data_IF_719039708213
#
_entry.id   IF_719039708213
#
_cell.length_a   1.000
_cell.length_b   1.000
_cell.length_c   1.000
_cell.angle_alpha   90.00
_cell.angle_beta   90.00
_cell.angle_gamma   90.00
#
_symmetry.space_group_name_H-M   'P 1'
#
loop_
_entity.id
_entity.type
_entity.pdbx_description
1 polymer ?
#
# COMPACT_ATOMS: atom_id res chain seq x y z
N UNK A 1 7.05 -5.66 5.31
CA UNK A 1 5.80 -5.12 4.10
C UNK A 1 4.84 -6.16 4.43
N UNK A 2 3.36 -5.98 4.44
CA UNK A 2 2.25 -7.05 4.09
C UNK A 2 1.34 -6.34 3.25
N UNK A 3 1.19 -7.47 2.49
CA UNK A 3 0.29 -7.66 1.38
C UNK A 3 -0.17 -8.85 1.21
N UNK A 4 -1.94 -9.09 0.53
CA UNK A 4 -2.66 -9.70 0.46
C UNK A 4 -1.98 -11.36 -0.17
N UNK A 5 -2.93 -11.99 -0.35
CA UNK A 5 -2.52 -12.69 -1.33
C UNK A 5 -4.37 -12.83 -2.81
N UNK A 6 -4.34 -12.82 -2.84
CA UNK A 6 -5.81 -12.40 -4.17
C UNK A 6 -6.10 -11.95 -4.95
N UNK A 7 -5.88 -12.82 -6.12
CA UNK A 7 -5.68 -12.41 -7.39
C UNK A 7 -7.17 -12.59 -8.09
N UNK A 8 -7.78 -11.60 -8.64
CA UNK A 8 -9.29 -11.88 -9.37
C UNK A 8 -9.45 -11.34 -10.31
N UNK A 9 -10.08 -11.35 -10.97
CA UNK A 9 -11.06 -10.73 -12.50
C UNK A 9 -11.29 -9.55 -12.68
N UNK A 10 -11.65 -9.03 -13.88
CA UNK A 10 -12.25 -7.45 -14.01
C UNK A 10 -13.50 -7.29 -13.72
N UNK A 11 -14.79 -8.66 -13.21
CA UNK A 11 -15.65 -8.53 -12.10
C UNK A 11 -15.40 -8.49 -10.86
N UNK A 12 -13.90 -8.52 -10.11
CA UNK A 12 -14.01 -8.83 -8.75
C UNK A 12 -13.87 -10.57 -8.42
N UNK A 13 -14.39 -11.14 -9.07
CA UNK A 13 -14.19 -12.94 -8.70
C UNK A 13 -13.15 -13.26 -8.47
N UNK A 14 -12.76 -13.94 -7.32
CA UNK A 14 -11.29 -14.44 -7.02
C UNK A 14 -11.14 -15.63 -8.00
N UNK A 15 -9.82 -15.70 -8.35
CA UNK A 15 -9.47 -16.71 -9.30
C UNK A 15 -8.39 -17.34 -8.93
N UNK A 16 -7.72 -16.56 -8.03
CA UNK A 16 -6.62 -17.95 -7.08
C UNK A 16 -6.00 -16.81 -6.26
N UNK A 17 -5.01 -17.41 -5.04
CA UNK A 17 -4.58 -17.43 -4.23
C UNK A 17 -2.60 -17.18 -4.65
N UNK A 18 -1.93 -16.01 -4.41
CA UNK A 18 -0.52 -16.03 -5.22
C UNK A 18 -0.10 -14.69 -3.68
N UNK A 19 1.10 -14.97 -4.27
CA UNK A 19 1.83 -14.11 -3.33
C UNK A 19 2.32 -12.88 -3.85
N UNK A 20 2.37 -11.61 -3.21
CA UNK A 20 2.17 -10.37 -4.35
C UNK A 20 3.76 -9.76 -3.75
N UNK A 21 4.41 -10.60 -2.81
CA UNK A 21 5.51 -10.24 -2.95
C UNK A 21 6.47 -11.26 -3.15
N UNK A 22 7.66 -10.79 -3.89
CA UNK A 22 8.75 -11.89 -3.86
C UNK A 22 10.11 -11.80 -3.27
N UNK A 23 10.94 -12.52 -2.52
CA UNK A 23 12.38 -12.44 -1.66
C UNK A 23 13.20 -12.26 -3.48
N UNK A 24 14.24 -12.01 -3.38
CA UNK A 24 15.31 -11.62 -3.74
C UNK A 24 16.50 -12.34 -3.60
N UNK A 25 17.15 -13.30 -4.32
CA UNK A 25 17.88 -14.62 -4.02
C UNK A 25 19.63 -13.93 -4.20
N UNK A 26 19.28 -12.38 -4.71
CA UNK A 26 20.81 -12.04 -5.03
C UNK A 26 21.10 -11.04 -4.00
N UNK A 27 19.79 -10.88 -2.76
CA UNK A 27 20.40 -9.77 -2.23
C UNK A 27 18.84 -9.95 -1.19
N UNK A 28 19.28 -9.46 0.21
CA UNK A 28 18.23 -9.24 0.96
C UNK A 28 17.70 -8.26 1.02
N UNK A 29 16.47 -8.75 0.19
CA UNK A 29 15.03 -8.48 0.23
C UNK A 29 14.15 -8.79 -0.69
N UNK A 30 12.71 -7.89 -0.97
CA UNK A 30 11.36 -8.06 -1.69
C UNK A 30 11.50 -7.52 -2.45
N UNK A 31 10.69 -7.67 -3.56
CA UNK A 31 9.84 -6.56 -4.46
C UNK A 31 8.64 -7.05 -4.54
N UNK A 32 7.47 -6.15 -4.89
CA UNK A 32 5.87 -6.02 -5.36
C UNK A 32 5.77 -5.53 -5.73
N UNK A 33 4.82 -5.44 -6.80
CA UNK A 33 3.97 -4.71 -7.91
C UNK A 33 2.71 -4.38 -8.06
N UNK A 34 2.19 -3.16 -8.03
CA UNK A 34 0.48 -3.05 -8.46
C UNK A 34 0.70 -2.96 -9.60
N UNK A 35 -1.06 -3.17 -10.45
CA UNK A 35 -0.68 -2.98 -11.57
C UNK A 35 -0.33 -4.46 -12.56
N UNK A 36 -0.22 -4.33 -13.74
CA UNK A 36 -0.05 -5.44 -14.50
C UNK A 36 0.84 -6.43 -13.96
N UNK A 37 0.27 -7.90 -14.12
CA UNK A 37 1.32 -8.93 -13.65
C UNK A 37 2.58 -8.70 -14.14
N UNK A 38 2.86 -8.32 -15.64
CA UNK A 38 4.61 -7.81 -15.70
C UNK A 38 5.03 -7.26 -15.07
N UNK A 39 4.76 -6.06 -13.91
CA UNK A 39 5.34 -5.02 -13.29
C UNK A 39 6.42 -6.17 -12.37
N UNK A 40 5.65 -7.05 -11.51
CA UNK A 40 6.59 -7.90 -11.10
C UNK A 40 7.20 -8.55 -11.69
N UNK A 41 6.55 -9.23 -12.56
CA UNK A 41 7.82 -10.18 -13.45
C UNK A 41 8.78 -9.53 -13.81
N UNK A 42 8.76 -8.38 -14.09
CA UNK A 42 10.14 -7.52 -14.66
C UNK A 42 10.92 -6.89 -13.78
N UNK A 43 10.12 -6.73 -12.37
CA UNK A 43 11.07 -5.89 -11.25
C UNK A 43 12.11 -7.22 -10.60
N UNK A 44 11.29 -8.02 -10.65
CA UNK A 44 12.34 -9.85 -9.87
C UNK A 44 13.76 -10.13 -11.00
N UNK A 45 13.04 -10.46 -12.43
CA UNK A 45 14.07 -10.49 -12.98
C UNK A 45 15.44 -9.56 -13.58
N UNK A 46 14.37 -7.94 -12.98
CA UNK A 46 15.90 -6.99 -13.35
C UNK A 46 16.64 -7.17 -11.98
N UNK A 47 16.02 -7.11 -10.60
CA UNK A 47 16.44 -7.17 -9.19
C UNK A 47 17.60 -8.46 -9.25
N UNK A 48 17.46 -9.58 -9.82
CA UNK A 48 18.50 -10.79 -9.65
C UNK A 48 19.19 -10.24 -11.00
N UNK A 49 19.68 -8.87 -11.54
CA UNK A 49 21.01 -9.22 -11.93
C UNK A 49 21.98 -7.86 -11.17
N UNK A 50 21.32 -7.65 -9.86
CA UNK A 50 22.50 -6.77 -8.79
C UNK A 50 23.00 -7.60 -7.87
N UNK A 51 24.21 -7.30 -7.78
CA UNK A 51 24.31 -8.12 -6.06
C UNK A 51 24.18 -7.85 -4.91
N UNK A 52 23.48 -6.22 -4.59
CA UNK A 52 22.98 -5.65 -3.95
C UNK A 52 21.57 -4.96 -4.21
N UNK A 53 21.24 -4.64 -2.89
CA UNK A 53 19.77 -3.97 -2.83
C UNK A 53 20.20 -2.33 -3.41
N UNK A 54 21.33 -1.89 -2.58
CA UNK A 54 21.31 0.01 -3.30
C UNK A 54 22.02 -0.29 -4.82
N UNK A 55 22.81 -0.90 -5.31
CA UNK A 55 23.24 -1.22 -6.83
C UNK A 55 21.57 -1.39 -7.86
N UNK A 56 20.83 -1.98 -7.09
CA UNK A 56 19.03 -1.90 -7.71
C UNK A 56 18.63 -1.06 -7.59
N UNK A 57 18.68 -0.24 -6.98
CA UNK A 57 17.89 1.09 -6.27
C UNK A 57 19.14 1.73 -7.56
N UNK A 58 20.20 1.99 -7.47
CA UNK A 58 21.11 3.44 -8.16
C UNK A 58 20.87 3.09 -9.40
N UNK A 59 20.82 1.69 -10.24
CA UNK A 59 21.34 1.83 -11.72
C UNK A 59 19.86 1.04 -12.51
N UNK A 60 18.66 0.44 -11.93
CA UNK A 60 17.82 -0.75 -12.21
C UNK A 60 16.52 0.35 -12.99
N UNK A 61 16.27 1.46 -12.67
CA UNK A 61 15.05 2.31 -13.16
C UNK A 61 14.91 2.81 -14.28
N UNK A 62 16.29 2.76 -15.09
CA UNK A 62 16.39 2.65 -16.72
C UNK A 62 15.93 1.30 -17.86
N UNK A 63 16.32 0.39 -16.92
CA UNK A 63 16.16 -0.78 -17.21
C UNK A 63 14.92 -1.40 -17.05
N UNK A 64 13.74 -1.02 -15.82
CA UNK A 64 12.57 -1.28 -16.09
C UNK A 64 12.04 -0.35 -16.68
N UNK A 65 12.24 0.91 -16.85
CA UNK A 65 11.93 1.73 -18.04
C UNK A 65 12.20 0.91 -19.65
N UNK A 66 13.03 0.68 -19.94
CA UNK A 66 12.84 0.20 -20.89
C UNK A 66 12.44 -1.12 -21.49
N UNK A 67 12.47 -1.89 -20.45
CA UNK A 67 11.37 -2.73 -20.69
C UNK A 67 10.30 -2.67 -20.54
N UNK A 68 9.54 -1.92 -20.35
CA UNK A 68 8.01 -1.52 -19.48
C UNK A 68 7.72 -0.13 -20.92
N UNK A 69 8.38 -0.27 -21.55
CA UNK A 69 8.04 0.79 -22.83
C UNK A 69 7.79 -0.39 -23.95
N UNK A 70 8.77 -1.41 -23.71
CA UNK A 70 8.67 -2.61 -25.14
C UNK A 70 7.48 -3.13 -24.61
N UNK A 71 7.12 -3.76 -23.74
CA UNK A 71 6.09 -4.05 -23.46
C UNK A 71 5.09 -3.45 -24.03
N UNK A 72 4.47 -2.04 -23.78
CA UNK A 72 3.74 -1.46 -23.70
C UNK A 72 3.76 -1.37 -25.60
N UNK A 73 4.82 -1.20 -26.18
CA UNK A 73 5.12 -0.54 -27.87
C UNK A 73 4.83 -2.32 -28.36
N UNK A 74 4.43 -3.43 -27.66
CA UNK A 74 4.25 -4.85 -27.85
C UNK A 74 3.19 -5.31 -27.95
N UNK A 75 2.07 -4.69 -27.14
CA UNK A 75 0.69 -4.73 -26.07
C UNK A 75 0.63 -5.62 -25.22
N UNK A 76 2.17 -6.32 -24.86
CA UNK A 76 1.45 -7.51 -23.95
C UNK A 76 1.36 -6.53 -22.49
N UNK A 77 0.96 -5.46 -22.13
CA UNK A 77 -0.16 -5.28 -21.01
C UNK A 77 -1.85 -4.81 -20.94
N UNK A 78 -2.22 -5.23 -22.25
CA UNK A 78 -3.52 -5.24 -22.32
C UNK A 78 -4.26 -4.47 -22.27
N UNK A 79 -3.45 -2.80 -22.41
CA UNK A 79 -3.92 -1.84 -21.83
C UNK A 79 -3.72 -1.15 -20.06
N UNK A 80 -3.46 -2.00 -19.76
CA UNK A 80 -2.94 -1.84 -18.02
C UNK A 80 -1.40 -1.28 -18.19
N UNK A 81 -1.21 -0.14 -18.12
CA UNK A 81 -0.09 0.12 -18.67
C UNK A 81 0.71 1.35 -17.65
N UNK A 82 -0.06 1.21 -16.39
CA UNK A 82 0.09 1.86 -15.01
C UNK A 82 0.87 0.50 -14.17
N UNK A 83 2.29 1.11 -13.42
CA UNK A 83 2.45 -0.07 -12.82
C UNK A 83 3.37 0.67 -11.79
N UNK A 84 3.22 -0.09 -10.75
CA UNK A 84 3.98 0.43 -9.36
C UNK A 84 4.40 -0.48 -8.59
N UNK A 85 5.84 -0.90 -8.39
CA UNK A 85 6.95 -1.52 -8.26
C UNK A 85 7.53 -1.00 -6.89
N UNK A 86 7.45 -1.90 -5.71
CA UNK A 86 8.10 -1.70 -4.55
C UNK A 86 9.27 -2.31 -4.79
N UNK A 87 10.16 -1.88 -3.76
CA UNK A 87 11.66 -2.62 -3.17
C UNK A 87 11.75 -2.87 -2.06
N UNK A 88 11.45 -3.68 -1.59
CA UNK A 88 12.33 -3.25 0.30
C UNK A 88 13.67 -3.96 0.67
N UNK A 89 14.53 -3.68 0.85
CA UNK A 89 15.88 -4.25 1.27
C UNK A 89 16.81 -4.11 2.75
N UNK A 90 17.23 -4.27 2.62
CA UNK A 90 18.52 -4.15 3.51
C UNK A 90 19.83 -3.24 2.90
N UNK A 91 20.02 -1.86 3.32
CA UNK A 91 20.73 -0.79 2.62
C UNK A 91 22.48 -0.93 3.31
N UNK A 92 23.03 -1.71 2.80
CA UNK A 92 24.50 -1.48 3.59
C UNK A 92 25.10 -0.21 3.62
N UNK A 93 24.68 0.96 2.45
CA UNK A 93 25.34 2.13 2.48
C UNK A 93 24.82 3.09 4.15
N UNK A 94 23.74 2.51 4.28
CA UNK A 94 22.68 3.23 5.22
C UNK A 94 22.64 2.34 6.46
N UNK A 95 23.06 1.18 6.94
CA UNK A 95 22.89 -0.18 7.72
C UNK A 95 22.15 -0.33 8.31
N UNK A 96 20.61 -0.13 7.23
CA UNK A 96 18.99 -0.51 8.00
C UNK A 96 18.58 -0.94 6.56
N UNK A 97 16.97 -1.21 6.26
CA UNK A 97 16.07 -1.60 6.00
C UNK A 97 15.80 -0.58 5.52
N UNK A 98 15.45 -0.39 3.80
CA UNK A 98 14.50 0.89 3.18
C UNK A 98 13.48 0.66 2.34
N UNK A 99 12.46 1.32 1.79
CA UNK A 99 11.94 0.99 0.47
C UNK A 99 11.92 2.00 -0.57
N UNK A 100 11.71 1.74 -1.60
CA UNK A 100 11.12 2.71 -2.73
C UNK A 100 10.66 2.22 -3.59
N UNK A 101 9.84 3.07 -3.89
CA UNK A 101 8.85 3.21 -4.99
C UNK A 101 9.31 3.47 -5.96
N UNK A 102 8.43 2.72 -7.32
CA UNK A 102 9.10 3.57 -8.84
C UNK A 102 7.81 3.10 -9.29
N UNK A 103 7.14 4.29 -10.11
CA UNK A 103 5.79 4.42 -11.12
C UNK A 103 5.92 4.57 -12.13
N UNK A 104 5.43 3.69 -13.34
CA UNK A 104 5.51 4.22 -14.42
C UNK A 104 4.72 5.65 -14.85
N UNK A 105 4.60 5.92 -15.87
CA UNK A 105 3.47 7.14 -16.06
C UNK A 105 2.24 7.24 -16.32
N UNK A 106 1.74 7.94 -15.04
CA UNK A 106 -0.08 7.54 -14.94
C UNK A 106 -0.23 9.14 -15.11
N UNK A 107 -1.46 9.17 -15.70
CA UNK A 107 -2.11 10.60 -15.83
C UNK A 107 -2.98 10.85 -14.66
N UNK A 108 -2.83 9.84 -13.67
CA UNK A 108 -3.55 10.13 -12.07
C UNK A 108 -2.71 10.86 -11.10
N UNK A 109 -0.86 10.83 -11.41
CA UNK A 109 -0.17 11.44 -10.73
C UNK A 109 0.67 12.39 -11.29
N UNK A 110 1.30 13.41 -10.64
CA UNK A 110 2.46 14.15 -11.04
C UNK A 110 3.84 13.35 -11.11
N UNK A 111 3.97 12.36 -9.90
CA UNK A 111 5.27 12.07 -9.66
C UNK A 111 6.32 11.93 -11.23
N UNK A 112 7.66 12.30 -10.70
CA UNK A 112 8.40 11.54 -11.60
C UNK A 112 8.23 10.27 -11.99
N UNK A 113 8.02 9.76 -13.23
CA UNK A 113 8.03 8.17 -13.93
C UNK A 113 9.72 7.86 -13.57
N UNK A 114 10.03 6.60 -13.67
CA UNK A 114 10.90 5.31 -13.49
C UNK A 114 12.06 6.15 -12.79
N UNK A 115 11.24 6.60 -11.69
CA UNK A 115 12.51 6.91 -10.51
C UNK A 115 12.11 6.22 -8.98
N UNK A 116 13.35 5.89 -8.49
CA UNK A 116 12.87 5.26 -7.47
C UNK A 116 12.87 6.75 -6.31
N UNK A 117 11.40 6.32 -5.32
CA UNK A 117 11.41 7.65 -4.71
C UNK A 117 11.82 6.86 -3.17
N UNK A 118 12.26 6.84 -2.16
CA UNK A 118 12.36 6.38 -1.15
C UNK A 118 10.77 6.56 -0.41
N UNK A 119 10.44 5.91 0.59
CA UNK A 119 9.31 5.67 0.99
C UNK A 119 9.57 5.98 2.90
N UNK A 120 10.71 6.15 3.17
CA UNK A 120 11.47 6.45 4.71
C UNK A 120 11.61 8.27 4.59
N UNK A 121 12.51 8.43 3.74
CA UNK A 121 12.90 9.72 4.11
C UNK A 121 11.95 11.13 3.74
N UNK A 122 10.51 10.47 3.67
CA UNK A 122 9.72 11.95 3.42
C UNK A 122 8.59 12.23 4.13
N UNK A 123 7.54 13.40 4.41
CA UNK A 123 6.57 13.67 5.64
C UNK A 123 5.52 12.98 5.08
N UNK A 124 5.54 12.72 3.48
CA UNK A 124 4.64 11.35 2.82
C UNK A 124 4.91 9.98 4.01
N UNK A 125 3.54 9.62 5.02
CA UNK A 125 4.10 8.93 5.96
C UNK A 125 4.37 7.32 4.72
N UNK A 126 5.52 7.24 5.25
CA UNK A 126 5.69 5.58 4.52
C UNK A 126 5.23 4.36 4.28
N UNK A 127 3.84 4.77 4.03
CA UNK A 127 2.76 3.47 4.37
C UNK A 127 1.79 3.86 3.08
N UNK A 128 2.32 3.74 1.79
CA UNK A 128 1.44 3.82 0.84
C UNK A 128 0.64 2.41 1.17
N UNK A 129 -1.18 2.56 1.57
CA UNK A 129 -2.23 1.64 1.83
C UNK A 129 -2.47 1.52 0.54
N UNK A 130 -2.98 0.77 0.09
CA UNK A 130 -3.65 -0.01 -1.31
C UNK A 130 -5.05 -1.08 -1.09
N UNK A 131 -5.69 -0.91 -1.02
CA UNK A 131 -6.78 0.02 -1.07
C UNK A 131 -6.70 1.21 -0.10
N UNK A 132 -7.01 2.67 -0.59
CA UNK A 132 -6.71 3.55 0.86
C UNK A 132 -7.61 3.74 1.62
N UNK A 133 -8.07 4.15 3.33
CA UNK A 133 -8.65 3.80 3.63
C UNK A 133 -9.81 5.18 3.92
N UNK A 134 -11.44 4.96 4.47
CA UNK A 134 -12.15 5.69 4.63
C UNK A 134 -12.11 6.44 5.81
N UNK A 135 -12.51 7.55 5.62
CA UNK A 135 -12.29 8.57 6.90
C UNK A 135 -13.18 7.75 8.19
N UNK A 136 -14.26 6.63 8.21
CA UNK A 136 -14.88 5.82 8.82
C UNK A 136 -13.86 4.81 9.17
N UNK A 137 -13.13 4.36 8.08
CA UNK A 137 -11.55 3.47 9.02
C UNK A 137 -10.82 3.74 9.93
N UNK A 138 -10.64 5.16 8.92
CA UNK A 138 -9.31 6.08 9.98
C UNK A 138 -9.83 6.06 11.36
N UNK A 139 -11.09 6.84 11.21
CA UNK A 139 -11.41 7.09 12.69
C UNK A 139 -11.31 5.91 13.57
N UNK A 140 -12.04 4.56 12.95
CA UNK A 140 -12.16 3.53 14.02
C UNK A 140 -10.27 3.05 14.40
N UNK A 141 -9.87 2.89 13.80
CA UNK A 141 -8.46 2.76 13.68
C UNK A 141 -7.63 3.46 14.73
N UNK A 142 -7.94 4.69 15.00
CA UNK A 142 -7.87 5.67 16.00
C UNK A 142 -8.47 5.75 16.98
N UNK A 143 -9.96 4.62 17.33
CA UNK A 143 -10.67 4.31 18.63
C UNK A 143 -9.62 2.73 19.21
N UNK A 144 -9.33 2.42 18.08
CA UNK A 144 -8.34 1.32 18.18
C UNK A 144 -6.75 1.65 19.02
N UNK A 145 -6.88 2.90 18.91
CA UNK A 145 -5.26 3.48 19.07
C UNK A 145 -4.19 3.07 18.30
N UNK A 146 -4.51 2.64 16.94
CA UNK A 146 -3.72 2.54 15.92
C UNK A 146 -3.96 3.08 14.67
N UNK A 147 -3.62 4.71 14.76
CA UNK A 147 -3.86 5.92 13.69
C UNK A 147 -2.37 5.66 12.89
N UNK A 148 -2.96 5.24 11.47
CA UNK A 148 -2.10 5.39 10.24
C UNK A 148 -1.25 6.58 10.21
N UNK A 149 0.25 6.69 10.48
CA UNK A 149 0.75 7.69 10.04
C UNK A 149 1.51 8.39 11.86
N UNK A 150 0.86 7.89 12.96
CA UNK A 150 1.04 8.65 14.14
C UNK A 150 1.63 7.64 15.07
N UNK A 151 0.74 6.79 14.73
CA UNK A 151 1.31 5.63 16.00
C UNK A 151 1.94 4.41 15.30
N UNK A 152 2.06 4.82 14.12
CA UNK A 152 2.90 3.28 12.87
C UNK A 152 4.39 3.91 12.69
N UNK A 153 5.47 4.03 13.60
CA UNK A 153 6.87 4.43 12.99
C UNK A 153 7.30 2.85 12.46
N UNK A 154 8.46 2.71 12.21
CA UNK A 154 9.24 1.71 11.30
C UNK A 154 9.30 0.58 12.73
N UNK A 155 10.09 1.67 13.56
CA UNK A 155 10.19 0.72 15.17
C UNK A 155 9.58 0.36 16.22
N UNK A 156 7.70 0.63 15.73
CA UNK A 156 7.11 0.22 16.79
C UNK A 156 5.91 -0.14 16.48
N UNK A 157 5.82 -0.63 14.84
CA UNK A 157 5.08 -1.45 14.24
C UNK A 157 5.09 -2.61 13.79
N UNK A 158 4.44 -3.05 15.04
CA UNK A 158 3.58 -4.87 15.20
C UNK A 158 3.17 -4.92 13.99
N UNK A 159 3.06 -6.15 13.24
CA UNK A 159 2.53 -7.17 11.64
C UNK A 159 1.34 -7.06 12.46
N UNK A 160 1.14 -8.08 13.81
CA UNK A 160 -0.21 -8.49 13.79
C UNK A 160 -0.99 -7.94 14.58
N UNK A 161 -0.66 -6.76 15.76
CA UNK A 161 -1.75 -5.72 16.28
C UNK A 161 -1.86 -4.71 15.29
N UNK A 162 -1.10 -3.94 14.55
CA UNK A 162 -1.24 -2.78 13.72
C UNK A 162 -1.45 -3.25 11.93
N UNK A 163 -1.24 -3.85 11.82
CA UNK A 163 -1.28 -4.73 10.24
C UNK A 163 -2.30 -5.50 10.19
N UNK A 164 -3.09 -6.43 10.87
CA UNK A 164 -4.48 -7.04 10.59
C UNK A 164 -5.60 -6.38 10.82
N UNK A 165 -5.30 -5.31 12.35
CA UNK A 165 -6.35 -4.60 11.79
C UNK A 165 -6.96 -3.40 10.71
N UNK A 166 -5.41 -3.06 10.47
CA UNK A 166 -5.43 -2.03 9.10
C UNK A 166 -5.80 -2.98 7.84
N UNK A 167 -5.48 -3.83 7.56
CA UNK A 167 -5.69 -4.94 6.23
C UNK A 167 -7.35 -5.22 6.37
N UNK A 168 -7.64 -5.52 7.85
CA UNK A 168 -9.19 -5.68 7.67
C UNK A 168 -9.94 -4.36 7.47
N UNK A 169 -9.54 -3.08 7.82
CA UNK A 169 -10.03 -1.89 7.05
C UNK A 169 -10.06 -1.41 5.70
N UNK A 170 -8.73 -2.53 4.99
CA UNK A 170 -8.54 -2.22 3.29
C UNK A 170 -9.29 -3.07 2.82
N UNK A 171 -9.88 -4.13 3.28
CA UNK A 171 -11.03 -5.31 3.27
C UNK A 171 -11.82 -4.63 2.97
N UNK A 172 -12.52 -4.05 3.53
CA UNK A 172 -13.92 -3.63 3.41
C UNK A 172 -13.99 -2.22 2.37
N UNK A 173 -13.08 -2.31 1.97
CA UNK A 173 -13.20 -1.01 0.77
C UNK A 173 -13.15 -1.44 -0.51
N UNK A 174 -13.84 -0.23 -1.13
CA UNK A 174 -14.33 -1.47 -2.64
C UNK A 174 -13.31 -0.72 -3.51
N UNK A 175 -12.85 -1.40 -4.33
CA UNK A 175 -11.52 -0.33 -5.49
C UNK A 175 -12.08 0.57 -6.08
N UNK A 176 -11.25 1.10 -6.19
CA UNK A 176 -11.90 3.02 -6.86
C UNK A 176 -12.15 2.68 -8.75
N UNK A 177 -13.52 2.83 -8.88
CA UNK A 177 -14.07 2.76 -10.28
C UNK A 177 -12.98 2.96 -11.41
N UNK A 178 -11.94 3.84 -11.33
CA UNK A 178 -10.86 4.18 -12.27
C UNK A 178 -10.03 3.32 -12.73
N UNK A 179 -10.19 2.26 -11.93
CA UNK A 179 -9.10 1.25 -12.28
C UNK A 179 -9.55 -0.16 -12.81
N UNK A 180 -11.46 -0.60 -12.31
CA UNK A 180 -11.61 -1.44 -12.80
C UNK A 180 -12.87 -1.03 -13.52
N UNK A 181 -13.91 -1.42 -14.13
CA UNK A 181 -15.12 -1.64 -14.75
C UNK A 181 -16.35 -1.10 -13.79
N UNK A 182 -15.96 -2.22 -12.86
CA UNK A 182 -17.20 -1.99 -11.17
C UNK A 182 -16.37 -1.82 -9.93
N UNK A 183 -16.35 -1.76 -8.64
CA UNK A 183 -16.07 -1.69 -7.39
C UNK A 183 -16.15 -2.75 -6.95
N UNK A 184 -15.18 -3.64 -6.40
CA UNK A 184 -15.22 -4.44 -5.84
C UNK A 184 -14.18 -4.41 -4.72
N UNK A 185 -14.05 -5.85 -3.46
CA UNK A 185 -13.59 -5.99 -2.41
C UNK A 185 -12.60 -6.75 -2.95
N UNK A 186 -10.78 -6.04 -2.36
CA UNK A 186 -9.80 -6.55 -3.48
C UNK A 186 -8.32 -6.96 -2.71
N UNK A 187 -8.58 -7.10 -1.54
CA UNK A 187 -7.63 -7.72 -0.49
C UNK A 187 -8.65 -8.99 0.67
N UNK A 188 -7.80 -10.07 -0.27
CA UNK A 188 -8.21 -11.36 0.28
C UNK A 188 -7.29 -12.39 0.97
N UNK A 189 -7.58 -13.56 0.90
CA UNK A 189 -7.15 -15.28 1.11
C UNK A 189 -6.24 -14.85 2.34
N UNK A 190 -4.99 -14.60 2.73
CA UNK A 190 -4.14 -14.46 3.36
C UNK A 190 -3.05 -12.87 3.63
N UNK A 191 -2.90 -12.84 4.80
CA UNK A 191 -1.89 -11.45 4.99
C UNK A 191 -0.23 -12.34 5.40
N UNK A 192 0.15 -12.07 4.21
CA UNK A 192 1.54 -12.23 3.96
C UNK A 192 2.60 -11.04 4.66
N UNK A 193 3.42 -11.23 6.23
CA UNK A 193 4.16 -10.23 6.48
C UNK A 193 5.82 -10.74 5.87
N UNK A 194 6.18 -9.56 5.21
CA UNK A 194 7.66 -10.29 4.45
C UNK A 194 8.72 -9.14 5.61
N UNK A 195 9.23 -9.86 6.56
CA UNK A 195 10.42 -8.85 7.55
C UNK A 195 11.54 -9.25 6.77
N UNK A 196 12.62 -8.03 6.88
CA UNK A 196 14.12 -7.53 5.59
C UNK A 196 15.13 -7.78 6.89
N UNK A 197 15.95 -8.33 7.32
CA UNK A 197 17.08 -7.91 7.91
C UNK A 197 18.32 -7.61 7.53
N UNK A 198 19.33 -7.37 8.21
CA UNK A 198 20.83 -7.47 7.96
C UNK A 198 21.21 -8.99 7.15
N UNK A 199 20.20 -10.00 8.05
CA UNK A 199 20.86 -11.19 7.78
C UNK A 199 20.03 -12.12 6.42
N UNK A 200 18.58 -11.46 6.37
CA UNK A 200 18.57 -12.00 5.36
C UNK A 200 16.24 -11.57 5.33
N UNK A 201 15.91 -12.22 4.61
CA UNK A 201 14.41 -11.92 3.96
C UNK A 201 13.53 -13.22 4.85
N UNK A 202 12.51 -12.76 5.90
CA UNK A 202 11.54 -13.86 6.59
C UNK A 202 10.25 -13.43 5.84
N UNK A 203 9.22 -14.68 5.57
CA UNK A 203 7.77 -14.16 5.30
C UNK A 203 7.03 -15.50 5.49
N UNK A 204 5.87 -14.74 6.05
CA UNK A 204 4.86 -15.38 6.87
C UNK A 204 3.57 -15.33 6.66
N UNK A 205 2.77 -16.25 7.05
CA UNK A 205 1.25 -15.99 6.96
C UNK A 205 0.75 -15.37 8.50
N UNK A 206 0.39 -14.43 8.42
CA UNK A 206 0.30 -13.70 9.77
C UNK A 206 -1.59 -13.77 10.38
N UNK A 207 -2.37 -13.90 8.93
CA UNK A 207 -3.87 -14.24 9.36
C UNK A 207 -4.20 -14.61 7.78
N UNK A 208 -5.66 -14.72 8.56
CA UNK A 208 -6.28 -15.85 7.02
C UNK A 208 -7.75 -15.63 7.13
N UNK A 209 -8.23 -15.60 5.61
CA UNK A 209 -9.88 -14.98 5.86
C UNK A 209 -10.16 -16.53 4.86
N UNK A 210 -11.41 -16.79 5.18
CA UNK A 210 -12.03 -17.84 4.72
C UNK A 210 -12.94 -17.82 2.75
N UNK A 211 -11.65 -17.37 2.33
CA UNK A 211 -12.16 -16.96 1.17
C UNK A 211 -11.95 -17.78 -0.10
N UNK A 212 -13.23 -17.65 -0.91
CA UNK A 212 -13.38 -19.47 -2.09
C UNK A 212 -12.95 -18.88 -3.47
N UNK A 213 -12.00 -19.52 -4.06
CA UNK A 213 -11.34 -19.52 -5.72
C UNK A 213 -13.14 -19.48 -5.94
N UNK A 214 -13.34 -18.51 -7.29
CA UNK A 214 -14.65 -18.32 -8.02
C UNK A 214 -15.78 -17.74 -7.32
N UNK A 215 -15.25 -17.26 -5.96
CA UNK A 215 -16.36 -16.24 -5.66
C UNK A 215 -15.81 -14.84 -5.42
N UNK A 216 -16.56 -13.68 -4.85
CA UNK A 216 -16.08 -12.42 -4.59
C UNK A 216 -16.04 -12.62 -3.55
N UNK A 217 -14.81 -11.42 -3.19
CA UNK A 217 -14.31 -11.06 -1.38
C UNK A 217 -15.65 -10.05 -1.01
N UNK A 218 -16.01 -11.52 0.02
CA UNK A 218 -17.05 -10.55 1.14
C UNK A 218 -17.09 -10.32 2.31
N UNK A 219 -16.44 -9.28 2.80
CA UNK A 219 -15.97 -8.78 3.98
C UNK A 219 -17.01 -9.05 5.20
N UNK A 220 -16.71 -9.37 6.27
CA UNK A 220 -17.18 -9.53 7.66
C UNK A 220 -17.69 -8.23 7.88
N UNK A 221 -19.16 -8.20 8.33
CA UNK A 221 -19.37 -7.10 8.92
C UNK A 221 -18.63 -6.46 10.30
N UNK A 222 -18.01 -5.25 10.51
CA UNK A 222 -17.58 -4.93 11.75
C UNK A 222 -18.48 -5.22 12.82
N UNK A 223 -18.63 -5.83 13.52
CA UNK A 223 -19.09 -5.85 15.13
C UNK A 223 -18.34 -5.65 16.32
N UNK A 224 -17.09 -5.24 16.22
CA UNK A 224 -16.36 -4.31 16.79
C UNK A 224 -16.59 -2.81 17.39
N UNK A 225 -16.98 -2.48 16.07
CA UNK A 225 -16.97 -0.79 15.74
C UNK A 225 -18.03 -0.24 17.13
N UNK A 226 -18.73 -0.80 17.29
CA UNK A 226 -20.26 -0.70 18.53
C UNK A 226 -19.89 -0.45 19.95
N UNK A 227 -18.52 -1.56 20.32
CA UNK A 227 -18.14 -1.67 20.85
C UNK A 227 -16.51 -0.39 21.50
N UNK A 228 -16.19 0.15 20.49
CA UNK A 228 -15.15 0.72 20.96
C UNK A 228 -15.17 2.47 21.74
N UNK A 229 -14.20 3.16 22.20
CA UNK A 229 -14.82 4.10 22.57
C UNK A 229 -15.39 4.89 22.08
N UNK A 230 -15.79 6.06 22.47
CA UNK A 230 -16.37 7.25 21.90
C UNK A 230 -14.87 8.32 21.71
N UNK A 231 -14.36 8.05 20.74
CA UNK A 231 -13.31 9.61 20.99
C UNK A 231 -13.62 10.30 19.24
N UNK A 232 -12.88 11.36 19.47
CA UNK A 232 -13.04 12.61 18.05
C UNK A 232 -12.31 11.67 17.43
N UNK A 233 -12.58 12.02 16.09
CA UNK A 233 -11.52 12.09 14.82
C UNK A 233 -10.14 12.39 15.20
N UNK A 234 -9.23 11.95 15.10
CA UNK A 234 -7.50 13.31 14.94
C UNK A 234 -7.74 14.14 14.07
N UNK A 235 -8.73 14.52 12.75
CA UNK A 235 -8.73 15.10 12.17
C UNK A 235 -9.51 16.31 12.89
N UNK A 236 -10.65 16.30 13.70
CA UNK A 236 -11.42 16.92 14.24
C UNK A 236 -10.18 18.06 15.52
N UNK A 237 -10.73 19.12 15.54
CA UNK A 237 -9.72 20.52 15.91
C UNK A 237 -10.05 19.99 17.70
N UNK A 238 -9.29 20.73 18.34
CA UNK A 238 -9.42 19.84 20.24
C UNK A 238 -10.57 20.93 20.72
N UNK A 239 -10.55 21.82 20.28
CA UNK A 239 -11.51 22.83 20.91
C UNK A 239 -12.98 22.49 20.29
N UNK A 240 -13.12 21.65 19.33
CA UNK A 240 -14.46 20.98 18.76
C UNK A 240 -14.95 19.62 19.18
N UNK A 241 -13.91 18.91 19.94
CA UNK A 241 -13.72 17.75 20.23
C UNK A 241 -15.33 17.25 21.14
N UNK A 242 -15.41 18.04 22.22
CA UNK A 242 -16.74 18.17 22.99
C UNK A 242 -18.02 17.95 21.97
N UNK A 243 -18.24 19.39 21.24
CA UNK A 243 -19.49 19.17 20.49
C UNK A 243 -19.44 17.99 19.32
N UNK A 244 -18.30 17.34 18.48
CA UNK A 244 -18.42 16.26 18.03
C UNK A 244 -19.13 15.28 18.62
N UNK A 245 -18.30 14.61 19.95
CA UNK A 245 -18.83 13.49 20.58
C UNK A 245 -20.12 13.66 20.97
N UNK A 246 -20.76 14.77 21.11
CA UNK A 246 -21.93 14.82 21.55
C UNK A 246 -22.87 14.61 20.16
N UNK A 247 -22.73 15.69 19.14
CA UNK A 247 -23.43 15.32 18.36
C UNK A 247 -23.29 13.23 17.87
N UNK A 248 -22.11 12.89 17.92
CA UNK A 248 -22.38 10.94 17.61
C UNK A 248 -23.07 10.92 18.14
N UNK A 249 -22.92 11.11 20.19
CA UNK A 249 -24.06 10.48 20.77
C UNK A 249 -25.42 10.81 20.68
N UNK A 250 -25.79 11.59 20.19
CA UNK A 250 -27.10 12.47 19.17
C UNK A 250 -27.56 11.33 18.10
N UNK A 251 -26.61 10.53 17.20
CA UNK A 251 -26.84 10.00 16.40
C UNK A 251 -26.96 10.90 15.01
N UNK A 252 -26.75 12.42 15.27
CA UNK A 252 -26.34 13.48 14.57
C UNK A 252 -25.30 13.21 13.24
N UNK A 253 -24.18 12.33 13.34
CA UNK A 253 -23.06 12.34 12.96
C UNK A 253 -22.96 10.59 13.30
N UNK A 254 -22.03 10.32 12.24
CA UNK A 254 -21.45 8.79 12.54
C UNK A 254 -20.51 8.41 11.31
N UNK A 255 -19.91 6.81 11.28
CA UNK A 255 -18.89 6.40 10.44
C UNK A 255 -19.58 6.68 8.81
N UNK A 256 -20.44 6.53 8.61
CA UNK A 256 -21.07 6.22 7.54
C UNK A 256 -22.24 7.42 7.21
N UNK A 257 -22.27 8.65 8.01
CA UNK A 257 -22.10 10.52 7.13
C UNK A 257 -20.85 10.99 7.40
N UNK A 258 -19.44 10.45 7.64
CA UNK A 258 -18.06 11.10 7.39
C UNK A 258 -18.25 11.37 5.88
N UNK A 259 -18.16 12.68 5.44
CA UNK A 259 -17.52 12.69 4.32
C UNK A 259 -16.79 11.36 3.48
N UNK A 260 -16.43 11.79 2.07
CA UNK A 260 -15.24 10.34 1.47
C UNK A 260 -14.01 11.52 1.89
N UNK A 261 -12.74 11.23 2.35
CA UNK A 261 -11.85 11.57 2.57
C UNK A 261 -11.59 12.33 1.41
N UNK A 262 -11.05 13.80 1.75
CA UNK A 262 -10.77 14.64 0.13
C UNK A 262 -9.47 14.34 -0.05
N UNK A 263 -8.96 13.90 -1.76
CA UNK A 263 -8.04 13.70 -2.06
C UNK A 263 -6.94 13.85 -1.96
N UNK A 264 -6.03 13.40 -1.31
CA UNK A 264 -4.44 14.06 -0.91
C UNK A 264 -4.45 15.64 -1.58
N UNK A 265 -3.78 16.59 -1.20
CA UNK A 265 -3.32 17.75 -1.68
C UNK A 265 -2.47 17.41 -2.60
N UNK A 266 -2.24 17.83 -3.98
CA UNK A 266 -1.15 17.83 -4.81
C UNK A 266 0.18 18.14 -3.91
N UNK A 267 1.13 17.67 -4.23
CA UNK A 267 2.02 18.08 -3.92
C UNK A 267 2.63 19.98 -4.41
N UNK A 268 3.35 20.69 -3.31
CA UNK A 268 3.14 22.22 -3.16
C UNK A 268 4.79 22.22 -4.31
N UNK A 269 4.65 23.08 -5.29
CA UNK A 269 6.01 23.46 -6.03
C UNK A 269 8.08 23.31 -4.80
N UNK A 270 7.34 23.87 -3.63
CA UNK A 270 8.54 23.63 -2.76
C UNK A 270 9.00 22.00 -2.37
N UNK A 271 7.79 21.20 -2.33
CA UNK A 271 8.16 19.98 -2.03
C UNK A 271 8.31 19.41 -3.15
N UNK A 272 7.71 19.49 -4.46
CA UNK A 272 7.80 18.87 -5.49
C UNK A 272 9.81 19.03 -6.18
N UNK A 273 10.30 20.46 -5.86
CA UNK A 273 11.64 21.09 -5.72
C UNK A 273 12.33 19.96 -4.63
N UNK A 274 12.11 19.82 -3.56
CA UNK A 274 13.00 18.96 -3.10
C UNK A 274 13.14 17.43 -3.50
N UNK A 275 11.89 16.62 -3.82
CA UNK A 275 12.14 15.46 -4.25
C UNK A 275 12.84 15.52 -5.49
N UNK A 276 12.82 16.52 -6.23
CA UNK A 276 13.65 16.21 -7.41
C UNK A 276 15.35 16.04 -7.27
N UNK A 277 15.84 17.07 -6.21
CA UNK A 277 16.97 17.41 -5.84
C UNK A 277 17.49 16.15 -4.79
N UNK A 278 16.67 15.45 -4.73
CA UNK A 278 17.03 14.27 -3.64
C UNK A 278 17.28 13.00 -4.65
N UNK A 279 16.77 12.69 -6.41
CA UNK A 279 16.80 12.08 -6.52
C UNK A 279 18.02 12.19 -7.95
N UNK A 280 18.60 13.46 -7.50
CA UNK A 280 19.95 13.26 -8.33
C UNK A 280 21.38 13.01 -7.28
#
# INVERSE_FOLDING_TARGET
MLSDSSIYDAEGVLTRFDRKAIPIESWNGVVSSRGHIWGIVAAFVVAERFPSFDAFIAQSAPLIEREHRAAVQRGELHGQTIISIRALGWSEQVDRPRSYTLTSPSPLSEDPSYVWIDDLDGDVSGYVFGPGLSLADDWRLHREGLEPGKDWQPEIFDPVRHGIPLMEAQRRQLTAPRVFPRPFHCVGGEIWCSTVTREGVEQEVIHEWPDEVGLPIEPEADTKAARLPIVAPSFVKRKDEALWIEQYRRGEIGPDLLPPRPAAAPLNRQQRRALARAGR
#
